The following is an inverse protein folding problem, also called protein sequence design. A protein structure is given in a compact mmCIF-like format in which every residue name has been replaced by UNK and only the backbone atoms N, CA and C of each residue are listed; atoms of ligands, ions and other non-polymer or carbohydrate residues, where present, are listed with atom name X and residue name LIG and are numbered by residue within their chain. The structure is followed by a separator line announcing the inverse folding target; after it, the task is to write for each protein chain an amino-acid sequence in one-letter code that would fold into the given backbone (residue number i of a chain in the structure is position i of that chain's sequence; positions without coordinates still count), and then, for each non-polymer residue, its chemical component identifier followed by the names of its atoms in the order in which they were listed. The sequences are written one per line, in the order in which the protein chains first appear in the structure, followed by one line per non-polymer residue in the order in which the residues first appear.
data_IF_563504025896
#
_entry.id   IF_563504025896
#
_cell.length_a   1.000
_cell.length_b   1.000
_cell.length_c   1.000
_cell.angle_alpha   90.00
_cell.angle_beta   90.00
_cell.angle_gamma   90.00
#
_symmetry.space_group_name_H-M   'P 1'
#
loop_
_entity.id
_entity.type
_entity.pdbx_description
1 polymer ?
#
# COMPACT_ATOMS: atom_id res chain seq x y z
N UNK A 1 12.37 0.86 50.17
CA UNK A 1 12.74 -0.62 48.71
C UNK A 1 11.29 -0.39 47.68
N UNK A 2 11.84 -0.16 46.49
CA UNK A 2 10.51 0.56 45.91
C UNK A 2 10.87 -0.87 44.71
N UNK A 3 9.53 -1.56 44.71
CA UNK A 3 9.28 -2.81 43.74
C UNK A 3 9.10 -2.52 42.57
N UNK A 4 9.75 -2.63 41.37
CA UNK A 4 9.48 -2.08 39.89
C UNK A 4 8.72 -3.55 39.13
N UNK A 5 7.63 -3.29 38.84
CA UNK A 5 7.03 -4.20 38.45
C UNK A 5 6.95 -4.17 37.00
N UNK A 6 7.65 -5.12 36.43
CA UNK A 6 8.15 -5.82 35.14
C UNK A 6 6.66 -6.32 34.45
N UNK A 7 5.93 -6.17 33.49
CA UNK A 7 4.79 -6.34 32.75
C UNK A 7 5.22 -6.77 31.34
N UNK A 8 5.68 -7.88 31.15
CA UNK A 8 6.22 -8.84 29.94
C UNK A 8 4.69 -8.86 29.21
N UNK A 9 4.82 -7.83 27.96
CA UNK A 9 3.97 -8.26 27.09
C UNK A 9 4.09 -9.76 26.18
N UNK A 10 3.16 -10.22 26.41
CA UNK A 10 3.38 -11.42 25.44
C UNK A 10 2.97 -11.55 24.19
N UNK A 11 3.87 -11.50 23.28
CA UNK A 11 3.63 -11.53 21.77
C UNK A 11 3.09 -12.72 21.52
N UNK A 12 1.89 -12.94 20.81
CA UNK A 12 1.40 -14.21 20.31
C UNK A 12 1.29 -14.19 19.26
N UNK A 13 2.06 -15.13 18.48
CA UNK A 13 2.64 -15.48 17.88
C UNK A 13 1.59 -16.31 16.90
N UNK A 14 0.53 -15.88 16.49
CA UNK A 14 0.03 -16.78 15.30
C UNK A 14 0.42 -17.36 14.58
N UNK A 15 0.50 -18.79 14.12
CA UNK A 15 0.80 -19.42 13.05
C UNK A 15 -0.38 -19.20 12.25
N UNK A 16 -0.60 -18.29 11.27
CA UNK A 16 -1.17 -18.43 10.10
C UNK A 16 -1.45 -19.36 9.01
N UNK A 17 -2.07 -20.06 8.63
CA UNK A 17 -2.39 -20.85 7.34
C UNK A 17 -2.20 -20.14 6.27
N UNK A 18 -1.32 -20.17 5.14
CA UNK A 18 -1.02 -19.60 4.16
C UNK A 18 -2.40 -19.69 3.33
N UNK A 19 -3.36 -18.56 3.66
CA UNK A 19 -4.08 -18.06 2.65
C UNK A 19 -3.29 -17.27 1.77
N UNK A 20 -3.65 -17.84 0.22
CA UNK A 20 -3.35 -16.84 -0.96
C UNK A 20 -3.83 -15.47 -0.65
N UNK A 21 -4.20 -14.55 0.55
CA UNK A 21 -5.01 -13.37 0.46
C UNK A 21 -3.98 -12.56 0.49
N UNK A 22 -3.82 -11.85 -0.16
CA UNK A 22 -3.15 -10.44 0.17
C UNK A 22 -3.51 -9.03 1.00
N UNK A 23 -3.07 -8.31 1.94
CA UNK A 23 -3.76 -7.91 2.55
C UNK A 23 -3.31 -6.50 2.90
N UNK A 24 -3.74 -5.71 3.28
CA UNK A 24 -2.95 -4.21 3.30
C UNK A 24 -3.41 -3.37 4.41
N UNK A 25 -2.92 -2.84 5.88
CA UNK A 25 -2.80 -2.44 6.78
C UNK A 25 -2.51 -0.30 6.30
N UNK A 26 -3.61 0.05 6.52
CA UNK A 26 -3.53 1.82 6.40
C UNK A 26 -3.64 2.85 7.48
N UNK A 27 -2.95 3.24 7.73
CA UNK A 27 -2.94 4.48 8.68
C UNK A 27 -3.39 5.46 8.37
N UNK A 28 -4.26 6.05 7.82
CA UNK A 28 -5.04 7.96 7.64
C UNK A 28 -4.69 8.90 8.70
N UNK A 29 -3.87 10.03 8.40
CA UNK A 29 -3.96 11.01 9.55
C UNK A 29 -3.85 12.42 8.24
N UNK A 30 -4.75 13.07 9.26
CA UNK A 30 -5.20 14.23 8.24
C UNK A 30 -6.01 13.77 7.32
N UNK A 31 -7.33 14.95 7.56
CA UNK A 31 -8.02 14.92 6.54
C UNK A 31 -9.66 14.24 7.54
N UNK A 32 -10.48 14.30 6.51
CA UNK A 32 -12.12 13.60 6.78
C UNK A 32 -12.19 11.94 6.98
N UNK A 33 -10.85 11.25 6.85
CA UNK A 33 -10.88 10.49 6.33
C UNK A 33 -9.61 9.75 7.76
N UNK A 34 -9.70 10.20 8.92
CA UNK A 34 -8.40 9.68 9.92
C UNK A 34 -8.81 8.81 10.27
N UNK A 35 -8.01 7.42 10.45
CA UNK A 35 -8.13 5.70 10.93
C UNK A 35 -7.41 4.86 10.63
N UNK A 36 -7.53 3.97 10.90
CA UNK A 36 -6.95 2.74 10.60
C UNK A 36 -7.92 2.03 9.81
N UNK A 37 -7.52 1.46 8.78
CA UNK A 37 -8.29 0.69 7.62
C UNK A 37 -7.54 -0.79 7.07
N UNK A 38 -8.42 -1.72 7.51
CA UNK A 38 -7.51 -3.03 6.85
C UNK A 38 -8.39 -3.68 5.49
N UNK A 39 -7.27 -4.02 4.15
CA UNK A 39 -7.93 -3.81 3.06
C UNK A 39 -7.44 -5.34 2.47
N UNK A 40 -8.44 -5.78 1.82
CA UNK A 40 -8.10 -7.82 2.33
C UNK A 40 -8.34 -7.94 0.30
N UNK A 41 -7.79 -9.03 -0.04
CA UNK A 41 -7.96 -9.84 -1.56
C UNK A 41 -7.42 -10.82 -1.80
N UNK A 42 -8.59 -11.44 -2.23
CA UNK A 42 -8.47 -13.19 -2.70
C UNK A 42 -7.50 -13.40 -3.82
N UNK A 43 -7.37 -12.39 -4.58
CA UNK A 43 -6.87 -12.41 -5.98
C UNK A 43 -5.45 -11.86 -5.39
N UNK A 44 -4.82 -12.14 -6.62
CA UNK A 44 -2.71 -11.59 -7.25
C UNK A 44 -3.05 -10.39 -7.21
N UNK A 45 -3.41 -8.96 -6.42
CA UNK A 45 -3.21 -8.13 -6.45
C UNK A 45 -1.66 -7.37 -6.52
N UNK A 46 -0.74 -8.34 -6.79
CA UNK A 46 0.71 -7.56 -6.82
C UNK A 46 1.56 -8.59 -7.96
N UNK A 47 1.78 -7.47 -8.84
CA UNK A 47 2.65 -7.88 -10.29
C UNK A 47 3.85 -7.21 -10.69
N UNK A 48 4.61 -7.46 -11.37
CA UNK A 48 5.96 -7.71 -11.65
C UNK A 48 5.19 -7.17 -13.17
N UNK A 49 5.54 -5.79 -14.16
CA UNK A 49 5.21 -5.92 -15.75
C UNK A 49 5.94 -5.50 -16.07
N UNK A 50 6.78 -6.38 -17.29
CA UNK A 50 7.22 -6.08 -17.97
C UNK A 50 7.02 -5.48 -19.70
N UNK A 51 7.42 -4.05 -19.81
CA UNK A 51 6.85 -3.62 -20.65
C UNK A 51 8.12 -3.30 -21.84
N UNK A 52 7.83 -3.03 -23.09
CA UNK A 52 8.69 -2.82 -24.48
C UNK A 52 8.67 -1.02 -24.13
N UNK A 53 10.22 -0.45 -24.55
CA UNK A 53 10.81 0.69 -25.27
C UNK A 53 9.41 1.42 -25.53
N UNK A 54 9.32 2.82 -25.27
CA UNK A 54 9.55 3.55 -24.23
C UNK A 54 9.06 3.45 -22.98
N UNK A 55 8.22 2.42 -22.40
CA UNK A 55 8.19 2.10 -21.08
C UNK A 55 9.04 2.24 -20.18
N UNK A 56 8.69 1.80 -18.82
CA UNK A 56 9.33 1.52 -17.36
C UNK A 56 9.93 -0.37 -18.13
N UNK A 57 10.87 -0.43 -18.22
CA UNK A 57 11.21 -2.12 -18.34
C UNK A 57 10.65 -2.76 -17.25
N UNK A 58 10.58 -2.78 -15.86
CA UNK A 58 9.83 -3.22 -15.12
C UNK A 58 9.03 -2.42 -14.53
N UNK A 59 7.38 -2.91 -14.14
CA UNK A 59 6.85 -2.05 -13.22
C UNK A 59 6.29 -3.14 -12.18
N UNK A 60 6.29 -2.65 -10.79
CA UNK A 60 5.93 -3.03 -9.73
C UNK A 60 4.46 -2.33 -9.71
N UNK A 61 3.22 -3.01 -8.95
CA UNK A 61 1.83 -2.94 -9.54
C UNK A 61 1.41 -3.60 -8.10
N UNK A 62 0.86 -3.19 -7.45
CA UNK A 62 -0.10 -3.30 -6.07
C UNK A 62 -1.91 -2.57 -6.40
N UNK A 63 -3.09 -3.40 -6.71
CA UNK A 63 -4.29 -2.91 -6.52
C UNK A 63 -4.96 -3.90 -5.30
N UNK A 64 -5.31 -2.93 -4.42
CA UNK A 64 -6.15 -3.50 -3.20
C UNK A 64 -7.19 -3.47 -3.04
N UNK A 65 -8.36 -3.92 -2.80
CA UNK A 65 -9.83 -3.36 -2.90
C UNK A 65 -10.58 -3.87 -4.09
N UNK A 66 -11.80 -3.58 -3.63
CA UNK A 66 -12.97 -3.79 -5.49
C UNK A 66 -13.75 -2.68 -5.44
N UNK A 67 -14.36 -3.03 -6.19
CA UNK A 67 -15.76 -1.64 -6.73
C UNK A 67 -16.80 -2.56 -5.49
N UNK A 68 -16.93 -1.75 -4.84
CA UNK A 68 -18.12 -1.76 -4.08
C UNK A 68 -19.06 -1.07 -4.02
N UNK A 69 -20.31 -1.21 -4.48
CA UNK A 69 -21.46 -0.69 -4.75
C UNK A 69 -22.35 -0.01 -3.59
N UNK A 70 -21.04 0.08 -2.26
CA UNK A 70 -21.40 0.76 -1.09
C UNK A 70 -21.04 2.05 -0.87
N UNK A 71 -22.10 2.87 -0.79
CA UNK A 71 -22.05 4.49 -0.63
C UNK A 71 -21.54 4.84 0.64
N UNK A 72 -21.02 4.47 1.19
CA UNK A 72 -19.92 4.50 2.49
C UNK A 72 -19.38 5.23 2.50
N UNK A 73 -19.25 6.29 2.39
CA UNK A 73 -18.00 8.11 2.11
C UNK A 73 -16.43 7.25 2.66
N UNK A 74 -16.68 6.54 3.81
CA UNK A 74 -15.74 6.51 4.84
C UNK A 74 -14.88 5.34 4.60
N UNK A 75 -15.53 3.62 3.70
CA UNK A 75 -14.36 3.11 3.15
C UNK A 75 -13.61 3.36 2.61
N UNK A 76 -12.47 2.68 3.33
CA UNK A 76 -11.42 2.71 2.42
C UNK A 76 -12.08 1.47 1.61
N UNK A 77 -11.73 2.18 -0.05
CA UNK A 77 -12.76 0.92 -1.11
C UNK A 77 -11.52 0.65 -1.96
N UNK A 78 -10.14 1.26 -2.37
CA UNK A 78 -9.12 1.09 -3.23
C UNK A 78 -7.91 1.67 -2.25
N UNK A 79 -6.74 0.81 -2.56
CA UNK A 79 -5.50 1.07 -2.36
C UNK A 79 -4.51 1.20 -3.94
N UNK A 80 -4.60 1.85 -4.79
CA UNK A 80 -2.97 1.51 -5.57
C UNK A 80 -1.93 2.19 -5.45
N UNK A 81 -0.80 1.19 -5.71
CA UNK A 81 0.89 1.55 -5.62
C UNK A 81 1.28 0.59 -6.75
N UNK A 82 1.95 2.16 -7.47
CA UNK A 82 2.76 1.39 -8.72
C UNK A 82 4.11 2.27 -8.42
N UNK A 83 5.57 1.35 -8.92
CA UNK A 83 6.61 1.38 -8.67
C UNK A 83 7.16 1.62 -10.15
N UNK A 84 7.75 2.46 -10.94
CA UNK A 84 8.50 2.55 -12.31
C UNK A 84 9.73 2.06 -11.62
N UNK A 85 10.09 1.21 -12.97
CA UNK A 85 11.61 0.81 -12.93
C UNK A 85 11.93 0.19 -11.57
N UNK A 86 11.00 -0.65 -11.67
CA UNK A 86 10.92 -1.09 -9.86
C UNK A 86 12.28 -2.06 -10.21
N UNK A 87 13.56 -2.08 -9.93
CA UNK A 87 14.80 -2.91 -9.75
C UNK A 87 14.41 -2.87 -8.36
N UNK A 88 13.85 -3.62 -7.53
CA UNK A 88 13.43 -4.01 -5.82
C UNK A 88 14.69 -4.50 -5.15
N UNK A 89 16.22 -3.83 -5.39
CA UNK A 89 17.15 -4.13 -4.95
C UNK A 89 17.54 -2.72 -4.07
N UNK A 90 16.90 -1.17 -4.35
CA UNK A 90 16.67 -0.42 -3.93
C UNK A 90 16.18 0.50 -3.15
N UNK A 91 15.81 0.95 -2.42
CA UNK A 91 14.79 1.81 -0.73
C UNK A 91 14.57 2.99 -2.07
N UNK A 92 13.50 3.51 -1.43
CA UNK A 92 12.78 5.00 -2.36
C UNK A 92 12.98 4.95 -3.74
N UNK A 93 12.15 4.49 -4.17
CA UNK A 93 11.77 4.60 -6.20
C UNK A 93 11.28 5.68 -5.71
N UNK A 94 11.08 5.97 -6.84
CA UNK A 94 9.81 6.86 -7.73
C UNK A 94 8.52 6.02 -7.85
N UNK A 95 7.41 6.56 -7.30
CA UNK A 95 6.04 6.22 -7.16
C UNK A 95 4.78 7.04 -7.36
N UNK A 96 3.91 6.26 -7.72
CA UNK A 96 2.55 7.26 -7.70
C UNK A 96 1.42 5.73 -6.62
N UNK A 97 0.94 6.17 -5.61
CA UNK A 97 0.18 5.56 -4.41
C UNK A 97 -1.15 6.72 -4.34
N UNK A 98 -2.25 5.99 -4.37
CA UNK A 98 -3.52 6.36 -4.06
C UNK A 98 -4.39 5.87 -3.10
N UNK A 99 -4.97 6.01 -2.60
CA UNK A 99 -6.06 5.63 -1.41
C UNK A 99 -7.69 6.38 -1.86
N UNK A 100 -8.42 5.22 -2.14
CA UNK A 100 -9.90 5.92 -2.42
C UNK A 100 -11.05 5.78 -1.44
N UNK A 101 -12.09 6.47 -1.10
CA UNK A 101 -12.61 6.42 0.02
C UNK A 101 -14.16 6.47 -0.51
N UNK A 102 -14.92 5.60 -0.15
CA UNK A 102 -16.73 5.46 -1.02
C UNK A 102 -16.45 5.05 -2.25
N UNK A 103 -17.36 5.23 -3.28
CA UNK A 103 -17.46 4.82 -4.57
C UNK A 103 -16.06 5.51 -5.36
N UNK A 104 -15.76 4.49 -6.62
CA UNK A 104 -14.70 4.80 -7.02
C UNK A 104 -14.74 5.51 -8.03
N UNK A 105 -15.53 6.20 -8.29
CA UNK A 105 -15.87 6.91 -9.89
C UNK A 105 -16.36 8.56 -8.87
N UNK A 106 -16.42 8.72 -8.04
CA UNK A 106 -16.90 9.97 -7.10
C UNK A 106 -16.70 10.31 -5.82
N UNK A 107 -15.65 9.25 -5.01
CA UNK A 107 -15.60 9.23 -4.10
C UNK A 107 -14.55 10.09 -3.84
N UNK A 108 -14.01 10.27 -2.58
CA UNK A 108 -12.72 10.92 -2.17
C UNK A 108 -11.40 10.28 -2.41
N UNK A 109 -9.91 10.60 -3.24
CA UNK A 109 -8.85 10.17 -3.30
C UNK A 109 -7.80 11.08 -2.75
N UNK A 110 -7.26 10.54 -2.39
CA UNK A 110 -5.89 11.03 -1.98
C UNK A 110 -5.15 9.97 -2.60
N UNK A 111 -3.57 11.14 -3.83
CA UNK A 111 -2.93 10.82 -4.58
C UNK A 111 -1.72 11.14 -4.04
N UNK A 112 -0.73 10.77 -4.54
CA UNK A 112 0.74 11.13 -4.32
C UNK A 112 1.79 10.74 -5.44
N UNK A 113 2.43 11.37 -6.28
CA UNK A 113 3.18 10.76 -7.30
C UNK A 113 4.33 11.95 -6.91
N UNK A 114 5.78 10.59 -7.32
CA UNK A 114 7.15 11.61 -6.87
C UNK A 114 7.75 11.21 -8.27
N UNK A 115 7.22 10.43 -9.13
CA UNK A 115 7.80 10.97 -10.32
C UNK A 115 7.93 11.90 -11.34
N UNK A 116 9.27 12.36 -11.68
CA UNK A 116 9.52 13.17 -12.37
C UNK A 116 8.31 13.97 -13.48
N UNK A 117 7.61 14.84 -13.81
CA UNK A 117 7.36 15.38 -14.59
C UNK A 117 5.67 15.67 -13.98
N UNK A 118 5.37 15.36 -12.81
CA UNK A 118 3.70 14.97 -12.36
C UNK A 118 3.28 16.43 -11.76
N UNK A 119 2.28 16.37 -12.28
CA UNK A 119 1.13 17.78 -11.96
C UNK A 119 0.70 17.73 -10.91
N UNK A 120 0.66 16.23 -10.16
CA UNK A 120 0.50 15.69 -8.84
C UNK A 120 1.57 15.81 -8.04
N UNK A 121 1.61 16.60 -6.96
CA UNK A 121 3.40 16.43 -5.90
C UNK A 121 2.96 15.95 -4.47
N UNK A 122 3.31 15.43 -4.19
CA UNK A 122 3.66 15.31 -3.02
C UNK A 122 5.29 14.46 -2.39
N UNK A 123 5.03 13.76 -1.10
CA UNK A 123 6.12 13.34 -0.66
C UNK A 123 6.02 11.80 0.08
N UNK A 124 7.20 11.01 0.27
CA UNK A 124 6.96 10.33 0.88
C UNK A 124 7.76 9.13 0.50
N UNK A 125 7.92 7.74 1.32
CA UNK A 125 9.00 6.98 1.20
C UNK A 125 8.04 5.42 0.26
N UNK A 126 8.83 4.39 -0.50
CA UNK A 126 8.51 3.41 -0.53
C UNK A 126 9.46 2.18 -0.44
N UNK A 127 8.95 1.14 0.34
CA UNK A 127 9.63 -0.12 0.02
C UNK A 127 9.25 -1.12 -0.68
N UNK A 128 9.96 -2.10 -0.87
CA UNK A 128 9.88 -3.48 -1.18
C UNK A 128 10.54 -4.57 -0.96
N UNK A 129 10.36 -5.61 0.27
CA UNK A 129 11.09 -6.49 0.59
C UNK A 129 10.08 -7.52 -0.13
N UNK A 130 11.69 -8.46 -1.04
CA UNK A 130 10.99 -9.93 -1.32
C UNK A 130 11.11 -11.26 -0.50
N UNK A 131 10.92 -11.92 -0.54
CA UNK A 131 10.73 -13.07 -0.10
C UNK A 131 10.41 -14.17 -0.80
N UNK A 132 11.55 -15.19 -1.74
CA UNK A 132 11.06 -15.91 -2.50
C UNK A 132 9.78 -15.09 -3.80
N UNK A 133 8.88 -15.68 -3.45
CA UNK A 133 7.46 -15.43 -4.37
C UNK A 133 6.63 -14.66 -3.72
N UNK A 134 7.10 -13.91 -2.64
CA UNK A 134 6.06 -12.93 -1.87
C UNK A 134 6.70 -12.09 -1.83
N UNK A 135 6.43 -10.70 -1.44
CA UNK A 135 6.78 -9.45 -0.94
C UNK A 135 5.88 -8.38 -0.17
N UNK A 136 6.42 -8.01 1.02
CA UNK A 136 6.41 -7.09 1.79
C UNK A 136 6.48 -6.06 0.84
N UNK A 137 5.82 -4.85 1.18
CA UNK A 137 5.70 -3.59 0.69
C UNK A 137 5.19 -2.95 1.92
N UNK A 138 6.13 -1.64 1.92
CA UNK A 138 5.91 -0.61 3.39
C UNK A 138 6.07 0.65 2.31
N UNK A 139 4.71 1.70 2.76
CA UNK A 139 4.50 3.39 2.37
C UNK A 139 4.43 3.84 3.56
N UNK A 140 4.54 5.08 3.34
CA UNK A 140 4.61 6.73 4.50
C UNK A 140 4.48 7.51 3.48
N UNK A 141 3.75 8.26 3.13
CA UNK A 141 3.75 8.97 2.10
C UNK A 141 2.68 10.14 2.62
N UNK A 142 2.95 11.56 2.14
CA UNK A 142 2.17 12.57 2.40
C UNK A 142 1.43 13.55 0.86
N UNK A 143 0.48 13.54 0.85
CA UNK A 143 -0.64 13.99 -0.15
C UNK A 143 -0.35 15.38 -0.46
N UNK A 144 -0.42 16.12 -1.28
CA UNK A 144 -0.27 17.60 -1.74
C UNK A 144 -1.32 18.66 -0.31
N UNK A 145 -2.38 18.01 -0.26
CA UNK A 145 -3.30 18.38 0.93
C UNK A 145 -3.21 18.30 2.54
N UNK A 146 -1.74 17.57 2.35
CA UNK A 146 -1.11 17.30 3.99
C UNK A 146 -1.79 16.23 4.64
N UNK A 147 -2.51 15.15 3.52
CA UNK A 147 -3.30 13.95 4.18
C UNK A 147 -2.09 13.11 4.23
N UNK A 148 -1.50 12.46 5.25
CA UNK A 148 -0.89 11.28 5.59
C UNK A 148 -1.58 10.00 5.37
N UNK A 149 -0.54 9.12 5.18
CA UNK A 149 -1.00 7.49 5.00
C UNK A 149 -0.34 6.85 4.66
N UNK A 150 0.31 5.78 5.46
CA UNK A 150 1.14 4.78 5.74
C UNK A 150 0.30 3.72 5.90
N UNK A 151 1.53 2.43 5.18
CA UNK A 151 1.15 1.09 5.48
C UNK A 151 1.92 -0.14 5.37
N UNK A 152 1.39 -0.83 5.60
CA UNK A 152 2.19 -2.27 4.91
C UNK A 152 0.90 -3.58 4.28
N UNK A 153 1.51 -3.93 3.00
CA UNK A 153 1.05 -4.73 2.06
C UNK A 153 1.73 -5.88 2.15
N UNK A 154 0.95 -7.11 2.15
CA UNK A 154 1.59 -8.08 2.64
C UNK A 154 1.33 -8.70 1.07
N UNK A 155 1.93 -9.11 -0.12
CA UNK A 155 1.57 -9.83 -0.98
C UNK A 155 2.12 -11.09 -1.31
N UNK A 156 1.31 -12.27 -1.62
CA UNK A 156 1.39 -13.53 -1.78
C UNK A 156 1.48 -13.79 -3.26
N UNK A 157 2.35 -14.52 -3.58
CA UNK A 157 2.71 -15.03 -5.00
C UNK A 157 2.22 -13.84 -6.02
N UNK A 158 3.59 -12.82 -6.04
CA UNK A 158 3.75 -11.67 -6.96
C UNK A 158 3.98 -12.18 -8.25
N UNK A 159 3.01 -12.16 -9.15
CA UNK A 159 2.53 -12.48 -10.77
C UNK A 159 3.71 -11.71 -11.22
N UNK A 160 4.34 -12.29 -12.54
CA UNK A 160 5.57 -11.45 -13.44
C UNK A 160 4.33 -12.07 -15.02
N UNK A 161 4.72 -10.65 -15.49
CA UNK A 161 4.28 -10.71 -17.17
C UNK A 161 5.13 -10.33 -17.54
#
# INVERSE_FOLDING_TARGET
MRTSLLIAATALLSLVGSTDRVTASVTVVGGGHDGVYLLENDDTPCAITSEPSPRPKHQFDVMIGAETHGRDPKKLTLLMLMIPDADLKEDNHSFFSSITFGDIGSGNRYSVETRPDSIVTGSGTVSVRRSGHDATVGFDVTSPSGVEFKGTIQCVDVARY
#
